data_IF_239573483362
#
_entry.id   IF_239573483362
#
_cell.length_a   1.000
_cell.length_b   1.000
_cell.length_c   1.000
_cell.angle_alpha   90.00
_cell.angle_beta   90.00
_cell.angle_gamma   90.00
#
_symmetry.space_group_name_H-M   'P 1'
#
loop_
_entity.id
_entity.type
_entity.pdbx_description
1 polymer ?
#
# COMPACT_ATOMS: atom_id res chain seq x y z
N UNK A 1 -3.59 -25.06 -8.28
CA UNK A 1 -4.58 -25.08 -7.50
C UNK A 1 -3.83 -25.29 -5.59
N UNK A 2 -2.61 -24.91 -5.63
CA UNK A 2 -2.04 -24.41 -4.56
C UNK A 2 -2.35 -22.72 -3.79
N UNK A 3 -1.89 -22.10 -4.95
CA UNK A 3 -1.69 -20.58 -4.03
C UNK A 3 -3.11 -20.02 -3.42
N UNK A 4 -4.36 -20.37 -3.75
CA UNK A 4 -5.51 -20.25 -3.69
C UNK A 4 -5.79 -20.06 -2.21
N UNK A 5 -5.68 -20.87 -1.55
CA UNK A 5 -5.90 -20.95 -0.05
C UNK A 5 -5.04 -20.57 1.06
N UNK A 6 -3.85 -20.28 0.63
CA UNK A 6 -2.69 -19.54 1.59
C UNK A 6 -3.18 -18.17 1.99
N UNK A 7 -3.66 -17.12 0.61
CA UNK A 7 -4.10 -15.85 0.82
C UNK A 7 -5.15 -15.79 1.41
N UNK A 8 -6.30 -16.19 0.80
CA UNK A 8 -7.38 -16.94 2.18
C UNK A 8 -7.66 -16.87 3.36
N UNK A 9 -6.44 -17.72 4.08
CA UNK A 9 -6.26 -17.70 5.28
C UNK A 9 -5.73 -16.61 5.91
N UNK A 10 -4.65 -16.10 4.67
CA UNK A 10 -4.13 -14.74 5.77
C UNK A 10 -4.77 -13.67 6.18
N UNK A 11 -5.66 -13.08 4.97
CA UNK A 11 -6.63 -12.28 4.74
C UNK A 11 -7.97 -12.16 5.66
N UNK A 12 -8.19 -13.62 6.40
CA UNK A 12 -9.06 -13.07 7.29
C UNK A 12 -8.50 -12.48 8.85
N UNK A 13 -7.76 -12.08 9.14
CA UNK A 13 -7.02 -11.33 10.05
C UNK A 13 -7.48 -9.80 9.54
N UNK A 14 -7.08 -9.70 8.67
CA UNK A 14 -7.35 -7.97 7.60
C UNK A 14 -9.16 -8.08 7.54
N UNK A 15 -9.54 -8.94 7.40
CA UNK A 15 -11.62 -8.51 7.34
C UNK A 15 -11.84 -8.09 8.77
N UNK A 16 -11.03 -8.99 9.90
CA UNK A 16 -11.34 -8.35 11.33
C UNK A 16 -10.47 -6.71 11.80
N UNK A 17 -9.57 -6.86 11.00
CA UNK A 17 -8.67 -5.39 11.18
C UNK A 17 -9.92 -3.87 10.40
N UNK A 18 -10.72 -4.43 9.24
CA UNK A 18 -11.27 -3.73 8.27
C UNK A 18 -12.67 -3.75 9.03
N UNK A 19 -12.94 -4.39 9.64
CA UNK A 19 -14.38 -4.17 10.44
C UNK A 19 -14.15 -3.53 11.79
N UNK A 20 -12.95 -3.80 12.60
CA UNK A 20 -12.68 -2.67 13.71
C UNK A 20 -12.54 -1.66 13.41
N UNK A 21 -11.56 -1.10 11.98
CA UNK A 21 -11.51 0.22 12.06
C UNK A 21 -12.89 0.71 10.78
N UNK A 22 -13.86 0.28 11.53
CA UNK A 22 -15.78 0.64 10.66
C UNK A 22 -15.26 0.61 9.43
N UNK A 23 -14.41 -0.06 8.47
CA UNK A 23 -14.36 -0.10 7.19
C UNK A 23 -16.31 -0.78 6.57
N UNK A 24 -16.53 -0.32 5.42
CA UNK A 24 -18.12 -0.60 4.76
C UNK A 24 -17.42 -2.26 4.62
N UNK A 25 -18.12 -2.97 4.81
CA UNK A 25 -17.86 -4.02 4.07
C UNK A 25 -17.92 -4.93 3.02
N UNK A 26 -18.36 -4.09 2.26
CA UNK A 26 -18.73 -3.28 0.78
C UNK A 26 -17.34 -2.99 0.25
N UNK A 27 -16.65 -2.16 0.50
CA UNK A 27 -15.31 -1.63 0.17
C UNK A 27 -14.47 -2.50 1.13
N UNK A 28 -14.46 -3.37 1.81
CA UNK A 28 -13.63 -4.26 1.96
C UNK A 28 -13.87 -5.37 0.93
N UNK A 29 -15.05 -5.84 0.46
CA UNK A 29 -15.07 -7.05 -0.56
C UNK A 29 -14.34 -6.57 -1.80
N UNK A 30 -14.94 -5.28 -2.55
CA UNK A 30 -14.13 -4.25 -3.57
C UNK A 30 -12.99 -4.27 -3.69
N UNK A 31 -12.13 -4.24 -2.57
CA UNK A 31 -10.65 -4.26 -2.30
C UNK A 31 -9.80 -5.62 -2.86
N UNK A 32 -10.97 -6.57 -2.13
CA UNK A 32 -10.30 -7.76 -2.35
C UNK A 32 -10.49 -8.60 -3.40
N UNK A 33 -11.52 -8.22 -4.35
CA UNK A 33 -12.31 -8.39 -5.16
C UNK A 33 -11.00 -7.78 -6.44
N UNK A 34 -10.61 -6.16 -6.32
CA UNK A 34 -10.00 -5.63 -7.36
C UNK A 34 -8.37 -6.48 -7.06
N UNK A 35 -7.97 -6.45 -6.03
CA UNK A 35 -6.43 -7.61 -5.54
C UNK A 35 -6.56 -9.07 -6.47
N UNK A 36 -7.74 -9.75 -6.41
CA UNK A 36 -7.27 -10.92 -6.77
C UNK A 36 -7.58 -10.94 -8.35
N UNK A 37 -8.26 -9.91 -8.99
CA UNK A 37 -8.58 -9.50 -10.64
C UNK A 37 -7.38 -9.01 -10.92
N UNK A 38 -6.52 -8.19 -10.39
CA UNK A 38 -5.37 -7.57 -10.66
C UNK A 38 -3.73 -8.60 -10.66
N UNK A 39 -3.85 -9.92 -9.63
CA UNK A 39 -3.15 -11.09 -9.40
C UNK A 39 -3.63 -11.67 -10.88
N UNK A 40 -4.53 -12.26 -11.10
CA UNK A 40 -5.05 -12.84 -11.99
C UNK A 40 -4.35 -11.90 -13.63
N UNK A 41 -4.85 -11.03 -13.33
CA UNK A 41 -4.52 -10.46 -14.95
C UNK A 41 -2.66 -10.13 -14.61
N UNK A 42 -1.91 -10.19 -13.92
CA UNK A 42 -0.79 -10.13 -13.81
C UNK A 42 0.04 -11.58 -14.05
N UNK A 43 -0.64 -12.18 -13.57
CA UNK A 43 -0.10 -13.76 -13.97
C UNK A 43 -0.45 -14.31 -15.60
N UNK A 44 -1.57 -13.65 -16.18
CA UNK A 44 -2.03 -13.79 -17.62
C UNK A 44 -1.04 -12.90 -18.31
N UNK A 45 -1.14 -11.79 -17.88
CA UNK A 45 0.36 -10.83 -18.86
C UNK A 45 1.28 -9.91 -17.37
N UNK A 46 2.63 -10.24 -17.70
CA UNK A 46 3.46 -10.05 -16.46
C UNK A 46 3.68 -8.54 -16.86
N UNK A 47 3.41 -7.56 -15.52
CA UNK A 47 3.57 -6.32 -15.98
C UNK A 47 5.60 -6.12 -16.05
N UNK A 48 5.75 -5.09 -16.90
CA UNK A 48 7.02 -5.08 -17.03
C UNK A 48 7.57 -3.98 -16.65
N UNK A 49 8.46 -4.33 -15.20
CA UNK A 49 8.85 -3.03 -14.68
C UNK A 49 9.95 -2.57 -15.53
N UNK A 50 9.97 -0.99 -15.69
CA UNK A 50 11.46 -0.58 -16.11
C UNK A 50 12.13 -0.31 -14.86
N UNK A 51 13.66 0.00 -15.27
CA UNK A 51 14.46 0.46 -14.48
C UNK A 51 14.06 1.65 -13.48
N UNK A 52 13.47 2.52 -14.08
CA UNK A 52 12.09 3.66 -13.65
C UNK A 52 11.23 3.60 -13.50
N UNK A 53 10.14 3.15 -12.48
CA UNK A 53 8.85 2.98 -12.83
C UNK A 53 8.15 4.12 -12.19
N UNK A 54 6.78 4.97 -12.91
CA UNK A 54 6.02 5.95 -12.49
C UNK A 54 5.46 4.78 -12.02
N UNK A 55 4.47 5.55 -10.74
CA UNK A 55 3.31 4.73 -10.03
C UNK A 55 2.18 5.46 -11.51
N UNK A 56 1.49 4.31 -11.59
CA UNK A 56 0.28 4.09 -12.56
C UNK A 56 -0.75 4.34 -12.12
N UNK A 57 -1.03 5.66 -12.18
CA UNK A 57 -2.58 6.18 -11.84
C UNK A 57 -3.88 6.37 -12.99
N UNK A 58 -3.74 6.05 -13.78
CA UNK A 58 -4.85 5.70 -15.06
C UNK A 58 -4.37 4.22 -16.12
N UNK A 59 -5.77 3.98 -16.39
CA UNK A 59 -7.13 4.18 -15.78
C UNK A 59 -7.09 3.73 -14.79
N UNK A 60 -6.48 2.92 -14.19
CA UNK A 60 -6.87 2.70 -13.22
C UNK A 60 -5.62 3.65 -11.65
N UNK A 61 -6.38 4.01 -10.73
CA UNK A 61 -5.25 4.53 -9.53
C UNK A 61 -4.65 3.57 -8.98
N UNK A 62 -3.75 2.47 -8.94
CA UNK A 62 -3.36 1.82 -8.04
C UNK A 62 -2.41 2.18 -7.00
N UNK A 63 -1.99 3.39 -7.06
CA UNK A 63 -1.38 4.66 -6.11
C UNK A 63 -2.79 4.76 -4.73
N UNK A 64 -3.82 5.30 -4.75
CA UNK A 64 -4.90 5.01 -3.79
C UNK A 64 -5.47 4.25 -3.47
N UNK A 65 -5.79 3.15 -4.42
CA UNK A 65 -6.33 1.64 -4.19
C UNK A 65 -5.43 1.03 -2.93
N UNK A 66 -3.99 1.12 -3.40
CA UNK A 66 -2.90 0.59 -2.31
C UNK A 66 -2.58 1.29 -1.27
N UNK A 67 -3.24 2.71 -0.68
CA UNK A 67 -2.95 3.23 0.43
C UNK A 67 -4.71 2.74 1.27
N UNK A 68 -6.01 2.51 0.29
CA UNK A 68 -6.90 1.99 1.11
C UNK A 68 -6.95 0.86 1.21
N UNK A 69 -6.23 0.30 0.54
CA UNK A 69 -6.43 -1.38 0.79
C UNK A 69 -5.51 -1.85 2.38
N UNK A 70 -4.21 -0.93 2.59
CA UNK A 70 -3.63 -0.93 4.04
C UNK A 70 -4.06 -0.14 4.94
N UNK A 71 -4.44 1.12 4.46
CA UNK A 71 -5.14 1.98 5.28
C UNK A 71 -6.27 1.20 6.90
N UNK A 72 -7.19 -0.04 7.01
CA UNK A 72 -7.26 -0.57 8.26
C UNK A 72 -6.67 -1.54 8.75
N UNK A 73 -5.64 -1.70 8.15
CA UNK A 73 -4.51 -2.66 8.96
C UNK A 73 -3.19 -1.77 9.68
N UNK A 74 -3.52 -0.52 9.99
CA UNK A 74 -2.76 0.73 10.76
C UNK A 74 -3.91 0.86 12.00
N UNK A 75 -2.53 0.73 12.89
CA UNK A 75 -3.39 0.83 14.47
C UNK A 75 -3.07 1.91 14.57
N UNK A 76 -3.82 3.30 14.12
CA UNK A 76 -3.31 4.70 14.36
C UNK A 76 -3.00 5.21 15.21
N UNK A 77 -4.20 4.67 16.66
CA UNK A 77 -4.06 4.68 18.19
C UNK A 77 -2.91 4.68 18.54
N UNK A 78 -2.08 3.39 18.50
CA UNK A 78 -0.83 2.50 18.55
C UNK A 78 0.10 3.43 17.64
N UNK A 79 0.11 3.60 16.57
CA UNK A 79 1.23 4.33 15.99
C UNK A 79 1.80 5.55 16.34
N UNK A 80 2.97 5.83 16.05
CA UNK A 80 3.77 7.23 16.28
C UNK A 80 4.12 7.69 15.14
N UNK A 81 4.39 9.04 14.91
CA UNK A 81 4.96 9.75 13.69
C UNK A 81 6.03 10.63 14.73
N UNK A 82 7.51 10.44 14.65
CA UNK A 82 8.31 11.42 15.17
C UNK A 82 9.25 11.82 14.46
N UNK A 83 10.13 13.43 14.21
CA UNK A 83 11.01 13.96 13.66
C UNK A 83 10.57 14.80 12.25
N UNK A 84 9.00 14.84 12.33
CA UNK A 84 7.67 15.95 11.21
C UNK A 84 8.96 17.17 11.18
N UNK A 85 10.01 17.10 12.20
CA UNK A 85 10.37 18.58 11.68
C UNK A 85 11.71 18.51 9.98
N UNK A 86 12.21 17.18 10.53
CA UNK A 86 12.81 16.59 9.33
C UNK A 86 12.32 16.57 8.13
N UNK A 87 10.42 15.38 7.64
CA UNK A 87 9.91 16.09 7.03
C UNK A 87 9.84 17.39 6.50
N UNK A 88 9.44 18.19 7.09
CA UNK A 88 9.56 19.82 6.68
C UNK A 88 11.04 20.22 6.08
N UNK A 89 12.00 20.08 6.48
CA UNK A 89 13.24 20.15 5.88
C UNK A 89 14.00 19.31 4.79
N UNK A 90 13.35 18.15 4.53
CA UNK A 90 13.14 17.11 3.84
C UNK A 90 12.45 17.80 2.04
N UNK A 91 11.38 18.35 2.44
CA UNK A 91 10.53 19.48 1.61
C UNK A 91 11.41 20.96 1.13
N UNK A 92 11.91 21.59 1.97
CA UNK A 92 13.09 22.67 1.57
C UNK A 92 14.07 22.40 0.48
N UNK A 93 14.49 21.35 0.87
CA UNK A 93 15.96 20.12 -0.08
C UNK A 93 15.12 20.31 -1.25
N UNK A 94 14.32 19.65 -1.15
CA UNK A 94 13.62 19.45 -2.60
C UNK A 94 13.48 20.54 -3.43
N UNK A 95 12.31 21.96 -2.60
CA UNK A 95 12.42 23.43 -3.52
C UNK A 95 13.24 23.79 -3.67
N UNK A 96 14.41 23.52 -3.70
CA UNK A 96 16.05 24.02 -3.61
C UNK A 96 16.72 23.38 -4.93
N UNK A 97 15.83 22.21 -5.56
CA UNK A 97 16.29 21.38 -6.52
C UNK A 97 17.19 20.18 -5.70
N UNK A 98 17.71 19.99 -4.94
CA UNK A 98 18.69 19.22 -4.00
C UNK A 98 17.73 17.55 -4.57
N UNK A 99 18.81 16.97 -4.35
CA UNK A 99 18.29 15.30 -4.34
C UNK A 99 18.71 14.70 -2.84
N UNK A 100 16.92 14.36 -2.17
CA UNK A 100 17.15 13.61 -1.19
C UNK A 100 17.28 12.28 -1.26
N UNK A 101 18.52 11.93 -0.55
CA UNK A 101 18.40 10.41 0.03
C UNK A 101 17.44 9.48 1.19
N UNK A 102 16.63 9.02 1.32
CA UNK A 102 16.35 8.40 2.60
C UNK A 102 17.09 7.25 2.84
N UNK A 103 17.77 6.76 3.92
CA UNK A 103 18.17 5.89 4.59
C UNK A 103 17.04 5.47 5.64
N UNK A 104 16.42 4.06 4.67
CA UNK A 104 15.61 4.00 5.72
C UNK A 104 16.19 1.72 6.12
N UNK A 105 15.15 1.46 7.06
CA UNK A 105 15.49 0.24 7.12
C UNK A 105 14.52 -0.12 6.55
N UNK A 106 13.92 -1.50 6.24
CA UNK A 106 12.62 -2.08 5.53
C UNK A 106 12.29 -3.41 6.24
N UNK A 107 11.15 -3.67 6.59
CA UNK A 107 10.56 -4.57 7.42
C UNK A 107 9.08 -5.08 6.59
N UNK A 108 8.75 -4.66 5.47
CA UNK A 108 7.47 -5.48 5.15
C UNK A 108 7.02 -4.55 3.62
N UNK A 109 6.67 -5.40 2.72
CA UNK A 109 6.61 -4.98 1.39
C UNK A 109 5.65 -3.78 0.85
N UNK A 110 4.89 -3.73 2.50
CA UNK A 110 3.63 -2.51 2.54
C UNK A 110 4.35 -1.41 3.22
N UNK A 111 5.56 -1.90 3.43
CA UNK A 111 5.94 -0.31 3.98
C UNK A 111 6.13 1.74 3.15
N UNK A 112 5.73 1.41 1.96
CA UNK A 112 5.53 2.24 0.83
C UNK A 112 4.06 3.05 1.30
N UNK A 113 3.60 2.48 1.69
CA UNK A 113 2.15 2.88 2.37
C UNK A 113 1.77 2.76 3.73
N UNK A 114 2.79 2.45 4.63
CA UNK A 114 2.90 2.96 6.16
C UNK A 114 3.09 4.23 6.09
N UNK A 115 2.23 4.75 6.05
CA UNK A 115 2.21 6.18 5.92
C UNK A 115 1.27 7.43 6.92
#
# INVERSE_FOLDING_TARGET
>A
MYMSLIYLHSFAPCSRSSMVAGQDPQAFQQNIQTFLTSVQASIKQPYQFSPYHPAVRAPFDYYAWGNDFIRPLIIQQQSRLVGEEHAREILSYIERGENVCILSNHQTEADPQVG
#
